data_IF_977161091977
#
_entry.id   IF_977161091977
#
_cell.length_a   1.000
_cell.length_b   1.000
_cell.length_c   1.000
_cell.angle_alpha   90.00
_cell.angle_beta   90.00
_cell.angle_gamma   90.00
#
_symmetry.space_group_name_H-M   'P 1'
#
loop_
_entity.id
_entity.type
_entity.pdbx_description
1 polymer ?
#
# COMPACT_ATOMS: atom_id res chain seq x y z
N UNK A 1 35.45 9.62 -16.81
CA UNK A 1 34.47 9.25 -15.57
C UNK A 1 34.59 7.73 -15.46
N UNK A 2 35.14 7.74 -14.15
CA UNK A 2 34.71 5.73 -14.14
C UNK A 2 33.25 6.10 -13.76
N UNK A 3 32.97 4.39 -14.58
CA UNK A 3 31.42 4.49 -14.46
C UNK A 3 31.13 4.01 -13.02
N UNK A 4 31.81 2.91 -12.36
CA UNK A 4 31.78 2.66 -10.90
C UNK A 4 31.39 3.66 -9.94
N UNK A 5 32.19 4.77 -9.89
CA UNK A 5 31.66 6.12 -9.96
C UNK A 5 30.45 6.99 -9.32
N UNK A 6 29.92 6.74 -11.15
CA UNK A 6 28.89 6.86 -11.54
C UNK A 6 27.64 6.46 -11.04
N UNK A 7 27.68 5.01 -11.28
CA UNK A 7 26.44 4.34 -10.37
C UNK A 7 26.58 4.66 -9.41
N UNK A 8 27.04 4.77 -7.93
CA UNK A 8 27.30 4.87 -6.66
C UNK A 8 27.10 6.01 -6.86
N UNK A 9 26.95 6.95 -7.43
CA UNK A 9 26.19 8.23 -7.36
C UNK A 9 25.21 8.55 -7.93
N UNK A 10 24.51 7.71 -8.82
CA UNK A 10 23.13 7.58 -9.03
C UNK A 10 22.40 6.81 -8.03
N UNK A 11 23.02 5.46 -7.05
CA UNK A 11 21.94 5.05 -6.25
C UNK A 11 21.98 5.87 -4.88
N UNK A 12 22.85 6.51 -4.60
CA UNK A 12 22.80 8.06 -3.42
C UNK A 12 21.91 8.63 -3.54
N UNK A 13 21.52 9.06 -5.26
CA UNK A 13 21.03 10.38 -5.55
C UNK A 13 19.20 9.62 -5.14
N UNK A 14 19.12 8.64 -5.68
CA UNK A 14 17.78 7.76 -5.88
C UNK A 14 17.34 7.36 -4.47
N UNK A 15 18.58 6.82 -3.83
CA UNK A 15 17.84 6.70 -1.77
C UNK A 15 18.12 8.34 -1.29
N UNK A 16 18.74 9.44 -1.41
CA UNK A 16 18.23 10.64 -1.04
C UNK A 16 16.95 11.10 -1.27
N UNK A 17 16.53 10.77 -2.35
CA UNK A 17 15.04 11.70 -3.00
C UNK A 17 13.99 10.34 -2.60
N UNK A 18 14.18 9.40 -1.90
CA UNK A 18 13.34 8.32 -1.49
C UNK A 18 13.47 8.57 0.36
N UNK A 19 14.49 9.28 0.84
CA UNK A 19 14.65 9.75 2.46
C UNK A 19 13.52 10.70 2.20
N UNK A 20 13.76 11.72 1.57
CA UNK A 20 12.94 13.16 1.87
C UNK A 20 11.97 13.10 1.75
N UNK A 21 11.07 12.24 0.55
CA UNK A 21 9.50 11.90 0.36
C UNK A 21 9.52 11.01 1.67
N UNK A 22 10.00 10.02 2.32
CA UNK A 22 9.76 9.58 3.56
C UNK A 22 9.53 10.75 4.58
N UNK A 23 10.20 11.64 4.73
CA UNK A 23 10.37 12.60 6.00
C UNK A 23 9.06 13.24 6.15
N UNK A 24 8.71 13.71 4.70
CA UNK A 24 7.56 14.04 4.19
C UNK A 24 6.44 13.69 4.66
N UNK A 25 6.20 12.36 5.29
CA UNK A 25 5.13 11.53 5.33
C UNK A 25 4.76 11.74 7.27
N UNK A 26 5.54 12.33 7.65
CA UNK A 26 5.02 12.96 8.79
C UNK A 26 4.40 13.64 9.41
N UNK A 27 4.34 15.19 7.99
CA UNK A 27 3.59 15.94 7.85
C UNK A 27 1.85 15.82 7.34
N UNK A 28 1.94 14.15 7.02
CA UNK A 28 0.43 13.68 6.47
C UNK A 28 0.47 12.81 7.11
N UNK A 29 0.75 12.44 8.77
CA UNK A 29 0.42 11.86 10.24
C UNK A 29 -0.99 13.28 10.40
N UNK A 30 -2.33 13.70 9.67
CA UNK A 30 -3.00 14.06 10.53
C UNK A 30 -4.56 13.47 10.82
N UNK A 31 -5.50 14.16 10.84
CA UNK A 31 -6.83 14.06 11.35
C UNK A 31 -7.12 12.79 10.31
N UNK A 32 -6.87 12.79 9.19
CA UNK A 32 -7.27 11.78 8.13
C UNK A 32 -6.63 10.27 8.63
N UNK A 33 -5.72 10.61 8.81
CA UNK A 33 -4.58 9.14 9.40
C UNK A 33 -5.51 8.68 10.35
N UNK A 34 -5.84 9.27 11.20
CA UNK A 34 -6.84 8.85 12.12
C UNK A 34 -7.83 8.30 12.23
N UNK A 35 -9.06 8.87 11.23
CA UNK A 35 -10.04 8.54 10.68
C UNK A 35 -10.08 7.35 10.00
N UNK A 36 -8.94 7.05 8.99
CA UNK A 36 -8.52 6.08 8.16
C UNK A 36 -8.20 4.54 9.18
N UNK A 37 -7.35 4.68 10.48
CA UNK A 37 -7.48 3.95 11.28
C UNK A 37 -8.60 3.59 11.94
N UNK A 38 -9.55 4.43 12.35
CA UNK A 38 -10.64 3.98 12.72
C UNK A 38 -11.48 3.26 12.55
N UNK A 39 -11.73 3.90 11.06
CA UNK A 39 -12.32 2.92 10.18
C UNK A 39 -11.99 1.72 9.76
N UNK A 40 -10.77 1.66 9.89
CA UNK A 40 -10.45 -0.24 9.85
C UNK A 40 -10.44 -1.05 10.88
N UNK A 41 -10.39 -0.50 12.16
CA UNK A 41 -10.64 -1.12 13.25
C UNK A 41 -11.69 -1.20 13.67
N UNK A 42 -13.00 -0.45 13.35
CA UNK A 42 -13.83 -0.65 13.23
C UNK A 42 -14.78 -1.47 12.50
N UNK A 43 -13.90 -2.15 11.13
CA UNK A 43 -14.37 -3.08 10.29
C UNK A 43 -14.67 -3.93 10.85
N UNK A 44 -16.11 -4.56 10.29
CA UNK A 44 -16.95 -5.99 10.59
C UNK A 44 -16.56 -6.87 9.62
N UNK A 45 -16.03 -6.27 8.32
CA UNK A 45 -15.81 -6.83 7.26
C UNK A 45 -14.53 -7.40 7.39
N UNK A 46 -13.46 -7.41 5.59
CA UNK A 46 -12.59 -7.43 5.23
C UNK A 46 -12.20 -5.98 4.37
N UNK A 47 -10.91 -5.54 5.18
CA UNK A 47 -10.33 -4.70 4.32
C UNK A 47 -9.67 -4.60 2.87
N UNK A 48 -10.57 -4.19 1.55
CA UNK A 48 -10.21 -4.59 0.35
C UNK A 48 -9.46 -3.65 -0.31
N UNK A 49 -8.06 -3.99 -0.73
CA UNK A 49 -7.11 -3.33 -1.01
C UNK A 49 -7.51 -3.34 -2.62
N UNK A 50 -6.73 -2.28 -3.42
CA UNK A 50 -6.95 -2.43 -5.02
C UNK A 50 -6.42 -1.31 -5.47
N UNK A 51 -5.87 -1.40 -6.62
CA UNK A 51 -4.73 -0.76 -7.60
C UNK A 51 -3.58 -1.38 -8.68
N UNK A 52 -3.56 -0.67 -9.47
CA UNK A 52 -2.96 -1.52 -10.77
C UNK A 52 -1.76 -0.61 -11.04
N UNK A 53 -0.60 -1.79 -11.69
CA UNK A 53 0.51 -1.54 -11.80
C UNK A 53 1.73 -1.38 -10.70
N UNK A 54 2.49 -0.32 -10.51
CA UNK A 54 3.37 -0.53 -9.10
C UNK A 54 1.95 -0.19 -7.90
N UNK A 55 1.37 0.45 -8.21
CA UNK A 55 0.62 0.88 -6.74
C UNK A 55 -0.08 -0.74 -6.28
N UNK A 56 -0.32 -1.39 -7.63
CA UNK A 56 -1.05 -2.82 -7.42
C UNK A 56 0.06 -3.67 -6.79
N UNK A 57 1.32 -3.43 -6.92
CA UNK A 57 2.40 -3.96 -6.20
C UNK A 57 2.73 -3.85 -4.51
N UNK A 58 2.67 -2.34 -4.16
CA UNK A 58 2.26 -1.97 -2.83
C UNK A 58 1.39 -2.13 -2.34
N UNK A 59 0.17 -2.49 -3.15
CA UNK A 59 -1.33 -2.71 -2.34
C UNK A 59 -1.51 -4.15 -1.58
N UNK A 60 -1.01 -4.57 -2.71
CA UNK A 60 -0.32 -6.18 -2.60
C UNK A 60 0.00 -6.55 -1.11
N UNK A 61 1.36 -6.31 -0.81
CA UNK A 61 2.35 -5.91 0.63
C UNK A 61 1.27 -5.74 1.61
N UNK A 62 0.42 -4.17 1.62
CA UNK A 62 -0.29 -3.95 2.61
C UNK A 62 -1.45 -4.87 3.06
N UNK A 63 -2.14 -5.34 1.79
CA UNK A 63 -3.12 -6.09 2.46
C UNK A 63 -2.11 -7.24 3.10
N UNK A 64 -1.13 -8.24 2.57
CA UNK A 64 -0.74 -8.96 3.48
C UNK A 64 -0.54 -8.75 4.85
N UNK A 65 0.39 -7.45 5.18
CA UNK A 65 1.06 -7.14 6.37
C UNK A 65 -0.30 -6.90 7.20
N UNK A 66 -1.27 -6.13 6.92
CA UNK A 66 -3.21 -6.03 7.54
C UNK A 66 -2.99 -7.37 8.37
N UNK A 67 -3.23 -8.38 7.31
CA UNK A 67 -4.02 -9.86 7.18
C UNK A 67 -2.93 -10.47 8.48
N UNK A 68 -1.34 -10.28 8.49
CA UNK A 68 -0.75 -10.61 9.63
C UNK A 68 -0.32 -10.01 10.58
N UNK A 69 -1.45 -9.13 10.60
CA UNK A 69 -0.99 -8.25 12.12
C UNK A 69 -2.44 -8.49 12.55
N UNK A 70 -3.46 -9.23 12.40
CA UNK A 70 -5.10 -9.19 12.49
C UNK A 70 -5.88 -8.27 12.43
N UNK A 71 -5.46 -7.92 11.27
CA UNK A 71 -6.39 -7.19 10.48
C UNK A 71 -7.45 -7.80 8.98
N UNK A 72 -8.34 -8.35 9.28
CA UNK A 72 -8.53 -9.43 7.94
C UNK A 72 -8.76 -8.14 6.63
N UNK A 73 -7.72 -8.61 5.39
CA UNK A 73 -7.92 -7.70 4.04
C UNK A 73 -7.10 -8.83 3.34
N UNK A 74 -7.92 -8.53 2.00
CA UNK A 74 -6.63 -9.04 1.14
C UNK A 74 -6.83 -7.95 -0.34
N UNK A 75 -6.38 -8.26 -1.54
CA UNK A 75 -5.89 -7.43 -2.70
C UNK A 75 -6.81 -7.55 -3.56
N UNK A 76 -7.31 -7.11 -4.27
CA UNK A 76 -8.38 -7.13 -5.53
C UNK A 76 -7.83 -5.81 -6.63
N UNK A 77 -7.00 -7.04 -7.60
CA UNK A 77 -7.16 -5.97 -9.04
C UNK A 77 -8.04 -5.50 -9.73
N UNK A 78 -8.47 -4.54 -9.89
CA UNK A 78 -9.17 -3.68 -10.73
C UNK A 78 -9.69 -4.51 -11.89
N UNK A 79 -9.01 -5.20 -12.96
CA UNK A 79 -9.35 -5.43 -14.03
C UNK A 79 -9.90 -6.88 -13.75
N UNK A 80 -9.66 -7.87 -12.70
CA UNK A 80 -10.26 -9.13 -12.34
C UNK A 80 -11.40 -8.89 -11.82
N UNK A 81 -11.25 -7.62 -10.90
CA UNK A 81 -12.77 -7.25 -9.57
C UNK A 81 -14.39 -7.58 -11.14
N UNK A 82 -14.12 -6.78 -12.51
CA UNK A 82 -15.16 -7.54 -13.41
C UNK A 82 -15.21 -8.42 -13.90
N UNK A 83 -14.39 -9.05 -13.91
CA UNK A 83 -14.60 -10.68 -14.55
C UNK A 83 -15.05 -11.64 -13.27
N UNK A 84 -15.36 -11.12 -11.80
CA UNK A 84 -15.60 -12.34 -11.03
C UNK A 84 -15.57 -11.86 -9.44
N UNK A 85 -14.40 -11.48 -9.45
CA UNK A 85 -13.58 -10.80 -8.17
C UNK A 85 -14.61 -10.51 -7.19
N UNK A 86 -15.20 -9.87 -7.70
CA UNK A 86 -16.33 -8.97 -7.24
C UNK A 86 -17.15 -9.61 -6.21
N UNK A 87 -17.83 -11.14 -6.24
CA UNK A 87 -17.73 -11.79 -5.52
C UNK A 87 -17.18 -12.20 -3.94
N UNK A 88 -15.77 -11.89 -4.13
CA UNK A 88 -15.43 -11.64 -2.80
C UNK A 88 -15.31 -10.56 -1.68
N UNK A 89 -16.26 -9.54 -1.91
CA UNK A 89 -16.90 -8.77 -1.36
C UNK A 89 -18.40 -8.41 -0.99
N UNK A 90 -18.71 -10.18 -0.51
CA UNK A 90 -20.38 -10.02 -0.10
C UNK A 90 -20.31 -10.47 1.05
N UNK A 91 -21.24 -10.55 1.66
CA UNK A 91 -21.57 -10.77 3.22
C UNK A 91 -21.46 -12.55 3.19
N UNK A 92 -20.80 -13.31 3.61
CA UNK A 92 -20.37 -14.43 4.29
C UNK A 92 -21.64 -14.52 4.96
N UNK A 93 -22.34 -15.40 5.34
CA UNK A 93 -23.84 -15.56 5.37
C UNK A 93 -23.29 -16.43 6.22
#
# INVERSE_FOLDING_TARGET
MDNASTLLTFARETLEIELAEAKRLLARLDDNFVRACELLLNCRGKAVISGIGKSGHIGKKIAASLASTGTPAFFLHPAEALHGDLGMIGRTT
#
